data_IF_406379966888
#
_entry.id   IF_406379966888
#
_cell.length_a   1.000
_cell.length_b   1.000
_cell.length_c   1.000
_cell.angle_alpha   90.00
_cell.angle_beta   90.00
_cell.angle_gamma   90.00
#
_symmetry.space_group_name_H-M   'P 1'
#
loop_
_entity.id
_entity.type
_entity.pdbx_description
1 polymer ?
#
# COMPACT_ATOMS: atom_id res chain seq x y z
N UNK A 1 30.32 17.54 7.22
CA UNK A 1 30.06 15.82 6.76
C UNK A 1 29.22 15.80 6.00
N UNK A 2 29.06 15.63 4.91
CA UNK A 2 27.59 15.40 3.72
C UNK A 2 28.39 13.85 3.00
N UNK A 3 29.65 13.10 2.94
CA UNK A 3 29.70 12.17 2.47
C UNK A 3 29.28 11.08 3.18
N UNK A 4 29.48 10.77 4.09
CA UNK A 4 28.72 9.54 4.16
C UNK A 4 27.24 9.31 3.46
N UNK A 5 26.63 10.24 3.93
CA UNK A 5 25.17 10.34 3.43
C UNK A 5 24.89 9.61 1.87
N UNK A 6 25.84 10.18 1.10
CA UNK A 6 25.93 9.72 -0.37
C UNK A 6 26.12 8.19 -0.49
N UNK A 7 27.07 7.96 0.17
CA UNK A 7 27.33 6.48 0.16
C UNK A 7 26.08 5.54 0.73
N UNK A 8 25.71 6.02 1.61
CA UNK A 8 24.91 5.01 2.32
C UNK A 8 23.68 5.09 1.48
N UNK A 9 23.11 6.46 0.49
CA UNK A 9 22.21 6.67 0.03
C UNK A 9 22.59 5.91 -1.83
N UNK A 10 23.67 5.56 -1.94
CA UNK A 10 23.72 4.80 -3.02
C UNK A 10 24.06 3.19 -2.83
N UNK A 11 24.27 2.97 -1.96
CA UNK A 11 24.41 1.51 -1.01
C UNK A 11 22.85 0.69 -0.91
N UNK A 12 21.82 2.24 -0.63
CA UNK A 12 20.30 1.54 -0.59
C UNK A 12 19.97 1.69 -2.27
N UNK A 13 20.25 2.69 -3.08
CA UNK A 13 19.81 2.48 -4.40
C UNK A 13 20.23 0.89 -5.14
N UNK A 14 21.60 0.48 -4.60
CA UNK A 14 22.14 -0.83 -5.40
C UNK A 14 21.42 -1.99 -4.82
N UNK A 15 21.25 -1.75 -3.32
CA UNK A 15 20.42 -2.72 -2.80
C UNK A 15 18.55 -2.93 -2.91
N UNK A 16 17.91 -2.01 -2.98
CA UNK A 16 16.94 -1.71 -3.23
C UNK A 16 16.60 -2.41 -4.87
N UNK A 17 17.52 -2.18 -5.98
CA UNK A 17 17.81 -2.44 -7.10
C UNK A 17 17.98 -3.66 -7.57
N UNK A 18 18.82 -4.76 -6.43
CA UNK A 18 19.11 -6.06 -6.50
C UNK A 18 18.07 -6.78 -5.90
N UNK A 19 17.16 -6.04 -4.82
CA UNK A 19 16.23 -6.70 -4.13
C UNK A 19 15.26 -7.06 -4.42
N UNK A 20 14.88 -5.67 -5.31
CA UNK A 20 13.86 -5.65 -6.34
C UNK A 20 13.67 -6.37 -7.74
N UNK A 21 14.82 -7.36 -8.12
CA UNK A 21 15.52 -8.27 -9.12
C UNK A 21 14.91 -9.50 -8.34
N UNK A 22 15.52 -9.65 -7.00
CA UNK A 22 15.14 -11.00 -5.97
C UNK A 22 13.46 -11.20 -5.88
N UNK A 23 12.51 -10.00 -5.78
CA UNK A 23 11.34 -10.24 -5.06
C UNK A 23 10.28 -10.51 -6.71
N UNK A 24 10.34 -9.96 -7.49
CA UNK A 24 9.66 -10.00 -8.52
C UNK A 24 9.88 -11.38 -8.93
N UNK A 25 10.59 -12.52 -8.45
CA UNK A 25 10.02 -14.25 -8.80
C UNK A 25 9.39 -14.94 -7.58
N UNK A 26 8.72 -14.10 -6.79
CA UNK A 26 8.08 -14.68 -5.88
C UNK A 26 6.37 -14.57 -5.85
N UNK A 27 5.75 -14.16 -6.59
CA UNK A 27 4.52 -13.57 -6.91
C UNK A 27 3.29 -14.45 -6.29
N UNK A 28 3.10 -15.68 -5.49
CA UNK A 28 2.13 -16.52 -5.42
C UNK A 28 1.27 -16.32 -3.97
N UNK A 29 1.48 -15.26 -3.14
CA UNK A 29 0.83 -15.01 -2.10
C UNK A 29 -0.52 -13.56 -2.75
N UNK A 30 -0.98 -13.37 -3.49
CA UNK A 30 -1.16 -12.48 -3.74
C UNK A 30 -2.95 -12.33 -3.18
N UNK A 31 -3.79 -13.48 -3.53
CA UNK A 31 -4.98 -13.68 -3.53
C UNK A 31 -5.70 -13.57 -2.27
N UNK A 32 -5.19 -13.72 -1.06
CA UNK A 32 -5.23 -13.43 0.44
C UNK A 32 -5.69 -12.39 0.43
N UNK A 33 -4.93 -11.50 -0.14
CA UNK A 33 -4.62 -9.91 0.19
C UNK A 33 -6.07 -8.74 -0.33
N UNK A 34 -6.05 -9.26 -2.06
CA UNK A 34 -7.30 -8.68 -2.31
C UNK A 34 -8.48 -8.96 -1.87
N UNK A 35 -9.19 -9.94 -0.97
CA UNK A 35 -10.16 -10.58 -0.53
C UNK A 35 -10.28 -9.80 0.95
N UNK A 36 -8.93 -9.57 1.65
CA UNK A 36 -9.32 -8.79 3.13
C UNK A 36 -9.59 -7.26 2.92
N UNK A 37 -8.54 -6.67 1.95
CA UNK A 37 -9.26 -5.29 1.69
C UNK A 37 -10.22 -5.02 0.74
N UNK A 38 -11.16 -5.88 0.47
CA UNK A 38 -12.14 -5.88 0.00
C UNK A 38 -13.38 -5.88 0.65
N UNK A 39 -13.19 -6.77 2.05
CA UNK A 39 -14.44 -6.09 3.21
C UNK A 39 -13.89 -5.00 4.11
N UNK A 40 -12.90 -4.24 3.29
CA UNK A 40 -12.26 -2.81 4.24
C UNK A 40 -12.73 -1.22 3.32
N UNK A 41 -12.59 -1.84 2.33
CA UNK A 41 -12.48 -0.25 1.75
C UNK A 41 -14.47 -0.89 0.69
N UNK A 42 -14.97 -1.69 0.56
CA UNK A 42 -16.37 -2.17 0.14
C UNK A 42 -17.55 -1.69 0.91
N UNK A 43 -17.79 -1.88 2.21
CA UNK A 43 -18.23 -1.10 3.04
C UNK A 43 -18.32 0.00 3.08
N UNK A 44 -18.96 1.32 2.70
CA UNK A 44 -19.16 2.26 3.64
C UNK A 44 -19.54 2.11 5.12
N UNK A 45 -18.13 2.34 5.64
CA UNK A 45 -18.68 2.99 7.16
C UNK A 45 -19.95 3.98 7.04
N UNK A 46 -20.97 3.20 7.26
CA UNK A 46 -22.41 3.43 8.00
C UNK A 46 -22.04 4.08 9.50
N UNK A 47 -21.02 5.10 9.89
CA UNK A 47 -20.52 5.58 11.14
C UNK A 47 -20.58 6.92 11.28
N UNK A 48 -22.10 6.67 12.14
CA UNK A 48 -22.48 7.77 12.96
C UNK A 48 -21.31 9.18 13.41
N UNK A 49 -21.99 9.99 13.17
CA UNK A 49 -21.09 10.97 14.04
C UNK A 49 -21.13 11.06 15.21
N UNK A 50 -20.51 11.01 16.41
CA UNK A 50 -20.07 11.76 17.20
C UNK A 50 -19.15 10.75 18.05
N UNK A 51 -17.50 11.20 18.01
CA UNK A 51 -16.92 11.13 19.09
C UNK A 51 -14.97 11.68 18.16
N UNK A 52 -14.97 12.83 19.22
CA UNK A 52 -13.60 13.56 18.45
C UNK A 52 -12.37 12.89 18.24
N UNK A 53 -11.85 13.12 16.88
CA UNK A 53 -10.45 13.88 16.65
C UNK A 53 -10.33 13.79 14.72
N UNK A 54 -10.22 15.09 14.72
CA UNK A 54 -10.04 15.51 13.54
C UNK A 54 -8.59 15.04 13.06
N UNK A 55 -9.07 13.66 13.04
CA UNK A 55 -8.02 13.28 11.74
C UNK A 55 -8.54 12.99 10.66
N UNK A 56 -8.01 13.16 9.08
CA UNK A 56 -8.29 13.07 8.28
C UNK A 56 -8.90 11.24 8.20
N UNK A 57 -10.16 10.74 7.15
CA UNK A 57 -10.00 9.60 6.37
C UNK A 57 -9.20 8.98 5.97
N UNK A 58 -7.91 9.57 5.62
CA UNK A 58 -7.12 9.15 4.72
C UNK A 58 -5.76 8.83 6.24
N UNK A 59 -5.86 9.34 6.77
CA UNK A 59 -4.91 9.04 7.77
C UNK A 59 -5.57 7.67 9.02
N UNK A 60 -6.49 7.96 8.98
CA UNK A 60 -7.08 6.69 9.93
C UNK A 60 -7.21 5.05 8.65
N UNK A 61 -7.57 5.20 7.89
CA UNK A 61 -6.82 3.97 6.62
C UNK A 61 -5.15 4.01 6.52
N UNK A 62 -4.73 4.75 6.74
CA UNK A 62 -3.27 4.83 6.45
C UNK A 62 -2.73 4.13 7.93
N UNK A 63 -3.65 4.52 9.00
CA UNK A 63 -2.85 3.41 10.17
C UNK A 63 -3.66 2.36 10.34
N UNK A 64 -4.92 1.96 9.94
CA UNK A 64 -5.46 0.53 9.40
C UNK A 64 -4.09 -0.19 8.27
N UNK A 65 -3.92 0.61 8.01
CA UNK A 65 -3.02 -0.42 6.64
C UNK A 65 -1.70 -0.42 7.23
N UNK A 66 -1.54 0.71 8.12
CA UNK A 66 0.21 0.54 8.91
C UNK A 66 0.37 -0.75 9.88
N UNK A 67 -1.12 -0.87 10.46
CA UNK A 67 -1.31 -1.75 11.42
C UNK A 67 -1.41 -3.29 10.50
N UNK A 68 -1.90 -3.35 9.37
CA UNK A 68 -1.50 -4.73 8.59
C UNK A 68 -0.18 -4.59 7.98
N UNK A 69 0.38 -4.03 7.86
CA UNK A 69 1.86 -3.91 7.34
C UNK A 69 2.79 -4.36 8.35
N UNK A 70 2.35 -3.82 9.39
CA UNK A 70 3.31 -4.42 11.22
C UNK A 70 2.92 -5.83 11.20
N UNK A 71 1.64 -6.05 11.01
CA UNK A 71 1.11 -7.74 11.09
C UNK A 71 1.83 -8.48 10.46
N UNK A 72 1.84 -7.81 8.92
CA UNK A 72 2.59 -8.42 7.95
C UNK A 72 4.48 -9.32 8.07
N UNK A 73 4.61 -8.21 8.76
CA UNK A 73 6.35 -8.62 9.08
C UNK A 73 6.45 -8.76 10.34
N UNK A 74 5.56 -9.19 11.22
CA UNK A 74 5.76 -9.08 12.39
C UNK A 74 6.47 -10.96 12.92
N UNK A 75 6.57 -11.56 11.69
CA UNK A 75 7.81 -12.55 11.56
C UNK A 75 8.94 -12.26 11.71
N UNK A 76 9.69 -11.06 11.09
CA UNK A 76 10.82 -10.68 11.33
C UNK A 76 11.83 -11.17 12.14
N UNK A 77 12.56 -11.89 12.53
CA UNK A 77 13.25 -12.62 13.50
C UNK A 77 14.11 -11.42 14.41
N UNK A 78 14.38 -10.15 14.16
CA UNK A 78 15.47 -8.97 14.47
C UNK A 78 14.00 -8.08 14.93
N UNK A 79 14.30 -8.33 16.43
CA UNK A 79 12.95 -7.48 17.32
C UNK A 79 13.59 -6.14 17.12
N UNK A 80 14.74 -5.56 16.81
CA UNK A 80 14.84 -4.43 16.64
C UNK A 80 13.84 -3.81 15.68
N UNK A 81 14.30 -4.50 14.79
CA UNK A 81 13.57 -3.89 13.14
C UNK A 81 11.64 -4.15 13.50
N UNK A 82 11.52 -4.70 14.67
CA UNK A 82 9.65 -4.99 14.90
C UNK A 82 9.39 -3.98 15.59
N UNK A 83 10.41 -3.86 16.80
CA UNK A 83 10.28 -2.35 16.89
C UNK A 83 10.28 -0.82 16.56
N UNK A 84 10.74 -0.88 14.62
CA UNK A 84 10.46 -0.13 14.56
C UNK A 84 9.34 0.45 13.67
N UNK A 85 8.66 -0.77 13.60
CA UNK A 85 7.36 -1.10 12.81
C UNK A 85 6.36 -1.59 13.39
N UNK A 86 5.80 -1.61 14.78
CA UNK A 86 5.13 -1.50 15.68
C UNK A 86 4.96 -0.13 16.94
N UNK A 87 4.38 -0.05 16.76
CA UNK A 87 3.75 0.86 18.80
C UNK A 87 2.85 0.00 19.68
N UNK A 88 3.61 -0.22 20.61
CA UNK A 88 3.19 -0.36 22.13
C UNK A 88 2.03 0.62 22.66
N UNK A 89 2.76 1.89 22.37
CA UNK A 89 2.35 2.90 23.41
C UNK A 89 1.01 3.73 23.11
N UNK A 90 0.91 3.47 21.60
CA UNK A 90 0.23 4.58 20.89
C UNK A 90 -1.42 3.50 20.88
N UNK A 91 -2.46 5.05 21.53
CA UNK A 91 -3.21 3.80 20.85
C UNK A 91 -4.16 3.85 19.55
N UNK A 92 -4.72 2.87 18.80
CA UNK A 92 -5.00 2.68 17.64
C UNK A 92 -6.32 3.82 17.41
N UNK A 93 -6.14 4.07 16.17
CA UNK A 93 -7.46 4.87 15.76
C UNK A 93 -8.77 4.32 15.82
N UNK A 94 -10.05 5.15 14.93
CA UNK A 94 -11.32 4.70 15.43
C UNK A 94 -11.41 3.60 14.30
N UNK A 95 -11.10 3.60 13.27
CA UNK A 95 -11.27 2.73 12.36
C UNK A 95 -10.31 1.44 12.45
N UNK A 96 -9.43 1.40 12.81
CA UNK A 96 -8.44 0.02 13.52
C UNK A 96 -9.38 -0.66 14.79
N UNK A 97 -9.49 0.70 15.67
CA UNK A 97 -10.86 -0.31 16.68
C UNK A 97 -11.83 -1.38 16.44
N UNK A 98 -12.44 -0.29 15.36
CA UNK A 98 -13.70 -1.54 14.75
C UNK A 98 -13.33 -2.31 13.94
N UNK A 99 -11.89 -2.40 13.09
CA UNK A 99 -11.91 -3.66 12.07
C UNK A 99 -10.57 -4.21 12.79
N UNK A 100 -9.55 -4.15 14.02
CA UNK A 100 -8.85 -4.92 14.39
C UNK A 100 -9.48 -6.10 14.72
N UNK A 101 -10.78 -6.57 15.09
CA UNK A 101 -10.80 -7.90 16.24
C UNK A 101 -10.35 -8.59 16.92
N UNK A 102 -9.39 -7.29 17.94
CA UNK A 102 -8.57 -8.11 18.40
C UNK A 102 -6.91 -8.68 17.83
N UNK A 103 -7.15 -8.37 16.63
CA UNK A 103 -5.57 -9.36 15.73
C UNK A 103 -4.55 -8.46 15.06
N UNK A 104 -5.25 -7.10 15.02
CA UNK A 104 -4.22 -5.90 14.02
C UNK A 104 -3.12 -5.24 14.96
N UNK A 105 -1.93 -4.87 14.74
CA UNK A 105 -1.17 -4.17 15.70
C UNK A 105 -1.16 -2.43 15.23
N UNK A 106 -0.78 -2.19 16.12
CA UNK A 106 -0.80 -0.90 16.20
C UNK A 106 0.86 -0.43 15.28
N UNK A 107 0.73 0.11 14.38
CA UNK A 107 2.06 1.36 13.67
C UNK A 107 2.50 1.49 14.44
N UNK A 108 4.00 2.19 14.62
CA UNK A 108 4.50 2.71 14.47
C UNK A 108 4.57 4.08 14.06
N UNK A 109 4.69 5.18 14.46
CA UNK A 109 4.86 6.60 13.93
C UNK A 109 5.94 6.56 12.53
N UNK A 110 6.86 6.29 12.74
CA UNK A 110 7.99 5.81 11.68
C UNK A 110 6.99 5.35 10.62
N UNK A 111 6.39 4.34 10.49
CA UNK A 111 6.01 3.34 10.11
C UNK A 111 4.96 3.99 9.22
N UNK A 112 4.05 4.43 9.76
CA UNK A 112 3.51 5.87 9.67
C UNK A 112 3.97 6.57 8.61
N UNK A 113 4.84 7.39 8.37
CA UNK A 113 5.79 8.44 8.15
C UNK A 113 6.21 8.04 6.28
N UNK A 114 6.75 6.58 6.82
CA UNK A 114 7.11 5.84 5.65
C UNK A 114 5.73 5.83 4.45
N UNK A 115 4.87 5.12 5.20
CA UNK A 115 3.62 4.85 4.31
C UNK A 115 2.27 5.68 3.57
N UNK A 116 2.58 7.15 4.46
CA UNK A 116 2.44 8.60 3.79
C UNK A 116 3.32 9.25 2.82
N UNK A 117 4.37 9.01 2.52
CA UNK A 117 5.35 9.00 1.57
C UNK A 117 5.15 8.64 0.70
N UNK A 118 4.86 7.11 0.47
CA UNK A 118 4.96 5.86 -1.03
C UNK A 118 3.25 5.92 -0.70
N UNK A 119 2.04 6.37 0.01
CA UNK A 119 1.00 6.72 -0.53
C UNK A 119 0.91 7.95 -1.40
N UNK A 120 1.93 9.42 -1.44
CA UNK A 120 1.51 10.28 -1.92
C UNK A 120 2.02 9.71 -3.20
N UNK A 121 3.25 9.39 -3.55
CA UNK A 121 4.13 8.83 -4.27
C UNK A 121 2.71 7.90 -5.49
N UNK A 122 2.48 6.81 -5.10
CA UNK A 122 1.48 6.06 -5.96
C UNK A 122 -0.08 6.93 -6.16
N UNK A 123 -0.46 8.32 -5.32
CA UNK A 123 -1.15 9.20 -6.08
C UNK A 123 -1.13 9.87 -7.08
N UNK A 124 0.37 10.38 -7.06
CA UNK A 124 0.73 11.21 -8.11
C UNK A 124 0.90 10.17 -9.04
N UNK A 125 1.56 8.96 -9.32
CA UNK A 125 1.54 7.73 -10.32
C UNK A 125 0.42 7.45 -11.04
N UNK A 126 -0.59 7.54 -10.48
CA UNK A 126 -2.24 7.05 -10.61
C UNK A 126 -2.98 8.20 -10.72
N UNK A 127 -2.80 9.26 -10.94
CA UNK A 127 -4.09 10.49 -11.08
C UNK A 127 -4.29 10.31 -12.29
N UNK A 128 -3.56 10.26 -13.44
CA UNK A 128 -4.24 10.40 -14.34
C UNK A 128 -4.82 8.67 -15.10
N UNK A 129 -5.31 7.93 -14.07
CA UNK A 129 -6.10 6.97 -14.79
C UNK A 129 -4.94 6.16 -15.38
N UNK A 130 -4.07 6.30 -16.31
CA UNK A 130 -3.51 5.49 -17.22
C UNK A 130 -2.44 4.54 -16.66
N UNK A 131 -2.52 3.48 -16.24
CA UNK A 131 -1.68 2.45 -15.69
C UNK A 131 -0.50 2.04 -16.91
N UNK A 132 0.43 3.08 -16.73
CA UNK A 132 1.80 2.58 -17.90
C UNK A 132 2.79 1.51 -17.07
N UNK A 133 3.14 0.59 -18.35
CA UNK A 133 4.26 -0.42 -17.65
C UNK A 133 5.31 0.05 -16.71
N UNK A 134 5.28 1.12 -16.34
CA UNK A 134 6.55 1.41 -15.99
C UNK A 134 6.10 2.16 -14.71
N UNK A 135 4.72 2.41 -14.48
CA UNK A 135 4.17 3.41 -13.31
C UNK A 135 4.57 2.34 -11.97
N UNK A 136 5.45 1.64 -11.51
CA UNK A 136 5.97 1.08 -10.50
C UNK A 136 6.98 1.26 -10.49
N UNK A 137 7.98 1.28 -11.21
CA UNK A 137 9.62 1.70 -11.42
C UNK A 137 9.44 3.51 -11.37
N UNK A 138 8.79 4.15 -11.60
CA UNK A 138 8.53 5.55 -11.66
C UNK A 138 8.16 5.87 -10.11
N UNK A 139 7.34 5.03 -9.11
CA UNK A 139 7.10 5.54 -7.91
C UNK A 139 8.07 4.87 -7.18
N UNK A 140 8.50 4.05 -7.24
CA UNK A 140 9.91 3.69 -6.55
C UNK A 140 11.09 4.46 -6.82
N UNK A 141 11.64 4.85 -7.94
CA UNK A 141 12.35 5.82 -8.69
C UNK A 141 12.55 7.57 -7.69
N UNK A 142 11.04 7.68 -7.58
CA UNK A 142 10.10 9.35 -7.05
C UNK A 142 10.40 8.65 -4.98
N UNK A 143 10.19 7.78 -4.76
CA UNK A 143 10.55 7.77 -3.85
C UNK A 143 12.15 7.39 -2.90
N UNK A 144 13.16 7.24 -3.69
CA UNK A 144 14.69 6.96 -3.90
C UNK A 144 14.89 8.52 -3.36
N UNK A 145 14.33 9.76 -4.40
CA UNK A 145 14.63 10.69 -4.78
C UNK A 145 13.91 11.28 -3.98
N UNK A 146 13.50 11.13 -3.17
CA UNK A 146 12.41 12.15 -1.99
C UNK A 146 12.93 12.18 -0.60
N UNK A 147 14.00 13.15 0.16
CA UNK A 147 14.62 12.77 1.22
C UNK A 147 13.82 12.71 2.50
N UNK A 148 12.81 12.85 2.41
CA UNK A 148 11.60 12.45 3.51
C UNK A 148 12.23 11.27 3.44
N UNK A 149 12.29 10.50 3.04
CA UNK A 149 12.47 8.74 2.70
C UNK A 149 13.27 7.96 3.96
N UNK A 150 14.15 9.25 3.64
CA UNK A 150 15.85 8.78 4.73
C UNK A 150 15.30 8.77 6.24
N UNK A 151 14.69 9.74 6.29
CA UNK A 151 13.86 10.18 7.48
C UNK A 151 13.08 9.00 8.28
N UNK A 152 11.68 8.69 7.75
CA UNK A 152 11.02 7.79 7.69
C UNK A 152 11.24 5.74 7.48
N UNK A 153 12.62 6.11 7.07
CA UNK A 153 13.48 4.72 6.66
C UNK A 153 13.10 4.01 8.21
N UNK A 154 12.24 2.57 7.72
CA UNK A 154 12.06 1.53 9.59
C UNK A 154 13.55 0.79 8.97
N UNK A 155 13.05 -0.24 10.12
CA UNK A 155 14.77 -1.17 10.53
C UNK A 155 15.65 -0.68 11.52
N UNK A 156 16.70 -1.57 11.87
CA UNK A 156 17.91 -1.47 12.96
C UNK A 156 19.21 -1.20 11.97
N UNK A 157 20.32 -0.51 12.94
CA UNK A 157 21.08 0.06 12.39
C UNK A 157 21.68 -0.93 11.12
N UNK A 158 21.48 -2.84 11.18
CA UNK A 158 22.28 -3.57 10.25
C UNK A 158 20.94 -3.91 9.14
N UNK A 159 19.34 -3.13 9.42
CA UNK A 159 18.91 -4.03 8.21
C UNK A 159 17.81 -2.81 7.77
N UNK A 160 17.83 -1.64 7.93
CA UNK A 160 17.19 -0.57 7.80
C UNK A 160 16.88 -0.60 6.15
N UNK A 161 18.01 -0.77 5.29
CA UNK A 161 17.81 -0.31 3.84
C UNK A 161 17.02 -2.07 3.71
N UNK A 162 17.28 -3.17 3.48
CA UNK A 162 15.96 -4.41 3.69
C UNK A 162 14.68 -3.88 4.02
N UNK A 163 14.40 -3.80 5.31
CA UNK A 163 13.35 -3.48 5.95
C UNK A 163 12.47 -2.53 5.42
N UNK A 164 13.41 -1.63 5.02
CA UNK A 164 12.55 -0.17 4.61
C UNK A 164 12.00 -0.75 2.96
N UNK A 165 12.82 -1.08 2.56
CA UNK A 165 12.76 -1.92 0.58
C UNK A 165 11.65 -2.66 0.51
N UNK A 166 11.56 -3.86 1.61
CA UNK A 166 10.25 -4.67 2.06
C UNK A 166 8.94 -4.37 2.33
N UNK A 167 8.95 -3.38 2.63
CA UNK A 167 7.96 -2.82 3.22
C UNK A 167 7.46 -1.94 2.59
N UNK A 168 8.59 -1.02 1.66
CA UNK A 168 7.76 -0.04 0.38
C UNK A 168 7.76 -1.06 -1.07
N UNK A 169 8.06 -1.91 -0.61
CA UNK A 169 7.65 -2.95 -2.20
C UNK A 169 6.19 -3.34 -1.64
N UNK A 170 6.31 -3.79 -0.47
CA UNK A 170 5.12 -4.66 -0.35
C UNK A 170 3.50 -3.59 -0.68
N UNK A 171 3.79 -2.61 0.37
CA UNK A 171 2.88 -1.37 0.16
C UNK A 171 2.54 -1.14 -0.89
N UNK A 172 3.24 -0.48 -2.29
CA UNK A 172 3.21 -0.35 -3.58
C UNK A 172 2.85 -1.34 -4.31
N UNK A 173 3.15 -2.28 -3.87
CA UNK A 173 2.27 -3.64 -4.68
C UNK A 173 0.89 -3.87 -4.12
N UNK A 174 1.02 -3.49 -3.11
CA UNK A 174 -0.96 -3.72 -2.60
C UNK A 174 -1.74 -2.72 -3.03
N UNK A 175 -1.29 -1.06 -2.94
CA UNK A 175 -2.14 -0.42 -3.77
C UNK A 175 -1.97 0.04 -5.14
N UNK A 176 -1.26 -0.63 -6.06
CA UNK A 176 -1.45 -0.96 -7.44
C UNK A 176 -2.53 -2.09 -7.94
N UNK A 177 -2.30 -3.00 -6.89
CA UNK A 177 -3.32 -4.03 -7.39
C UNK A 177 -4.54 -3.46 -6.87
N UNK A 178 -5.32 -2.86 -5.85
CA UNK A 178 -6.49 -1.81 -5.73
C UNK A 178 -6.68 -1.23 -6.99
N UNK A 179 -5.54 -0.26 -7.22
CA UNK A 179 -5.87 0.48 -8.33
C UNK A 179 -6.29 0.19 -9.56
N UNK A 180 -5.71 -1.07 -9.79
CA UNK A 180 -5.91 -2.14 -11.19
C UNK A 180 -7.00 -2.76 -11.10
N UNK A 181 -7.75 -3.33 -10.20
CA UNK A 181 -9.28 -4.06 -9.70
C UNK A 181 -10.15 -2.66 -9.96
N UNK A 182 -9.81 -1.80 -9.22
CA UNK A 182 -10.86 -0.50 -9.52
C UNK A 182 -11.13 -0.36 -11.05
N UNK A 183 -10.61 0.03 -11.86
CA UNK A 183 -10.07 0.58 -12.56
C UNK A 183 -11.03 -0.65 -13.76
N UNK A 184 -10.22 -2.16 -13.78
CA UNK A 184 -10.67 -3.19 -14.21
C UNK A 184 -12.59 -3.09 -13.69
N UNK A 185 -13.05 -3.23 -12.74
CA UNK A 185 -14.68 -2.82 -12.25
C UNK A 185 -15.26 -1.75 -13.18
N UNK A 186 -14.49 -0.60 -13.03
CA UNK A 186 -15.39 0.46 -14.31
C UNK A 186 -15.17 0.14 -15.57
N UNK A 187 -14.05 -0.03 -16.28
CA UNK A 187 -14.06 -0.84 -17.34
C UNK A 187 -15.65 -1.72 -17.93
N UNK A 188 -15.80 -2.82 -16.69
CA UNK A 188 -16.80 -3.77 -16.94
C UNK A 188 -17.76 -3.61 -16.75
N UNK A 189 -18.11 -2.38 -15.85
CA UNK A 189 -19.49 -1.51 -15.51
C UNK A 189 -19.99 -0.98 -17.26
N UNK A 190 -18.81 0.21 -17.51
CA UNK A 190 -19.01 0.81 -18.68
C UNK A 190 -19.25 0.18 -20.13
N UNK A 191 -18.86 -1.57 -19.92
CA UNK A 191 -19.26 -2.27 -21.33
C UNK A 191 -20.17 -3.32 -21.49
N UNK A 192 -20.95 -2.85 -20.01
CA UNK A 192 -22.38 -3.27 -20.20
C UNK A 192 -23.45 -3.00 -20.58
N UNK A 193 -23.21 -1.35 -21.16
CA UNK A 193 -23.93 -0.43 -22.05
C UNK A 193 -24.45 -0.19 -22.97
N UNK A 194 -23.77 -1.11 -23.51
CA UNK A 194 -23.37 -1.64 -25.37
C UNK A 194 -24.02 -2.83 -26.25
N UNK A 195 -24.76 -3.60 -24.99
CA UNK A 195 -25.58 -4.67 -26.00
C UNK A 195 -26.79 -4.18 -26.30
N UNK A 196 -26.71 -4.05 -27.81
CA UNK A 196 -28.03 -3.82 -28.46
C UNK A 196 -29.03 -4.73 -28.29
N UNK A 197 -29.84 -4.39 -28.42
CA UNK A 197 -30.91 -5.33 -28.10
C UNK A 197 -31.20 -6.26 -29.65
N UNK A 198 -31.13 -7.57 -29.44
CA UNK A 198 -31.17 -8.85 -30.42
C UNK A 198 -32.34 -7.97 -31.13
N UNK A 199 -31.98 -7.67 -32.56
CA UNK A 199 -33.10 -7.62 -33.38
C UNK A 199 -33.87 -9.09 -33.53
N UNK A 200 -34.34 -9.63 -33.01
CA UNK A 200 -35.46 -10.78 -33.52
C UNK A 200 -35.82 -10.40 -34.62
N UNK A 201 -35.45 -10.97 -35.65
CA UNK A 201 -35.56 -10.64 -37.22
C UNK A 201 -36.43 -12.13 -37.10
N UNK A 202 -37.85 -12.20 -37.20
CA UNK A 202 -38.95 -13.08 -37.11
C UNK A 202 -39.35 -13.22 -38.57
N UNK A 203 -38.44 -14.42 -39.60
CA UNK A 203 -38.82 -14.70 -40.76
C UNK A 203 -40.26 -14.94 -41.01
N UNK A 204 -41.15 -14.00 -42.19
CA UNK A 204 -42.62 -14.98 -42.33
C UNK A 204 -42.41 -15.84 -43.23
N UNK A 205 -42.87 -17.34 -42.69
CA UNK A 205 -43.11 -17.43 -43.57
C UNK A 205 -44.48 -18.42 -44.34
N UNK A 206 -43.82 -18.62 -45.56
CA UNK A 206 -45.07 -18.87 -46.08
C UNK A 206 -46.04 -18.61 -46.83
#
# INVERSE_FOLDING_TARGET
APRSFILHFYILLYKFLTLAIVITQNMFQIDTLAVLFDDILLEPAECMQDMIHPESTRDCILDYLGGYVAKKFAKISCKDCLQTLRSNSREPTALTQIKTRGFLQVPSEKLLRLLQIVEEHVEMCTVDKIACASVYMNIVENILLDDRTSSASVGCGSHFVSTTAEVVHFFIKCRLHFFTREQNKLFRAGGRRLSCPAKGGRKPGT
#
